data_IF_543086817728
#
_entry.id   IF_543086817728
#
_cell.length_a   1.000
_cell.length_b   1.000
_cell.length_c   1.000
_cell.angle_alpha   90.00
_cell.angle_beta   90.00
_cell.angle_gamma   90.00
#
_symmetry.space_group_name_H-M   'P 1'
#
loop_
_entity.id
_entity.type
_entity.pdbx_description
1 polymer ?
#
# COMPACT_ATOMS: atom_id res chain seq x y z
N UNK A 1 25.81 18.24 -11.09
CA UNK A 1 24.63 18.47 -9.55
C UNK A 1 23.92 17.66 -9.56
N UNK A 2 24.07 17.33 -7.97
CA UNK A 2 23.11 15.86 -7.54
C UNK A 2 21.67 16.37 -7.74
N UNK A 3 20.99 15.60 -8.43
CA UNK A 3 19.58 15.96 -8.42
C UNK A 3 18.79 15.85 -7.55
N UNK A 4 17.90 16.53 -7.15
CA UNK A 4 16.94 17.03 -6.21
C UNK A 4 16.30 16.13 -6.59
N UNK A 5 15.65 15.09 -5.28
CA UNK A 5 14.04 14.42 -6.17
C UNK A 5 13.21 15.35 -6.53
N UNK A 6 12.60 14.44 -7.27
CA UNK A 6 11.60 15.64 -8.16
C UNK A 6 10.28 15.96 -7.13
N UNK A 7 10.15 14.98 -6.23
CA UNK A 7 9.42 15.86 -5.02
C UNK A 7 9.97 14.69 -3.76
N UNK A 8 9.59 15.08 -2.24
CA UNK A 8 9.89 14.22 -1.48
C UNK A 8 8.69 14.35 -0.40
N UNK A 9 8.49 13.01 -0.06
CA UNK A 9 7.67 12.62 1.21
C UNK A 9 8.00 13.22 2.21
N UNK A 10 7.61 13.81 3.09
CA UNK A 10 7.59 13.79 4.81
C UNK A 10 6.75 13.77 5.71
N UNK A 11 6.90 12.69 7.02
CA UNK A 11 5.67 12.82 7.78
C UNK A 11 5.84 13.69 9.21
N UNK A 12 5.28 14.52 9.46
CA UNK A 12 5.42 15.43 10.86
C UNK A 12 5.04 14.65 11.77
N UNK A 13 5.45 14.73 12.72
CA UNK A 13 5.28 13.50 14.34
C UNK A 13 3.82 14.11 14.67
N UNK A 14 3.02 15.31 14.10
CA UNK A 14 1.62 15.03 14.46
C UNK A 14 0.74 14.00 13.35
N UNK A 15 1.38 13.40 12.56
CA UNK A 15 1.33 12.55 11.65
C UNK A 15 1.52 11.12 11.56
N UNK A 16 2.29 10.86 12.91
CA UNK A 16 2.64 9.55 12.86
C UNK A 16 1.70 8.91 13.81
N UNK A 17 0.91 8.81 13.89
CA UNK A 17 -0.16 7.72 14.80
C UNK A 17 -0.38 6.57 14.08
N UNK A 18 -0.13 6.12 14.34
CA UNK A 18 -0.29 4.69 13.70
C UNK A 18 -1.78 4.02 13.47
N UNK A 19 -1.83 3.63 12.52
CA UNK A 19 -3.49 2.60 12.40
C UNK A 19 -3.29 1.84 13.57
N UNK A 20 -4.44 1.31 13.85
CA UNK A 20 -5.22 0.37 14.86
C UNK A 20 -6.58 0.33 14.91
N UNK A 21 -7.01 -1.08 15.24
CA UNK A 21 -8.23 -1.51 15.67
C UNK A 21 -9.05 -0.58 16.89
N UNK A 22 -9.74 0.19 17.16
CA UNK A 22 -10.76 0.53 18.25
C UNK A 22 -11.70 -0.58 18.74
N UNK A 23 -11.31 -1.42 19.74
CA UNK A 23 -11.92 -2.35 20.34
C UNK A 23 -13.44 -2.36 20.77
N UNK A 24 -13.54 -0.75 21.34
CA UNK A 24 -15.13 -0.56 21.58
C UNK A 24 -15.65 -0.71 21.04
N UNK A 25 -15.35 0.35 19.79
CA UNK A 25 -16.19 0.02 18.07
C UNK A 25 -16.41 -0.66 17.45
N UNK A 26 -15.34 -2.01 17.39
CA UNK A 26 -15.09 -2.83 16.84
C UNK A 26 -16.49 -3.72 17.07
N UNK A 27 -16.50 -3.97 18.41
CA UNK A 27 -17.31 -4.96 19.49
C UNK A 27 -18.64 -4.29 19.27
N UNK A 28 -19.16 -2.80 18.56
CA UNK A 28 -20.48 -2.31 18.76
C UNK A 28 -20.83 -2.77 17.46
N UNK A 29 -19.52 -2.42 16.20
CA UNK A 29 -20.11 -2.82 14.71
C UNK A 29 -20.35 -4.49 14.47
N UNK A 30 -19.59 -5.31 14.66
CA UNK A 30 -19.66 -6.54 15.13
C UNK A 30 -20.89 -7.29 15.09
N UNK A 31 -21.10 -6.70 16.72
CA UNK A 31 -22.26 -6.87 17.10
C UNK A 31 -23.75 -6.48 16.15
N UNK A 32 -23.31 -4.97 15.69
CA UNK A 32 -24.65 -4.58 15.04
C UNK A 32 -24.34 -5.33 13.62
N UNK A 33 -23.70 -5.79 12.68
CA UNK A 33 -23.50 -6.89 11.61
C UNK A 33 -24.38 -8.34 11.95
N UNK A 34 -23.59 -9.18 12.98
CA UNK A 34 -24.06 -10.72 13.11
C UNK A 34 -24.07 -11.29 12.02
N UNK A 35 -24.79 -11.91 11.35
CA UNK A 35 -24.97 -12.75 10.16
C UNK A 35 -24.06 -12.17 9.36
N UNK A 36 -24.40 -10.64 8.66
CA UNK A 36 -24.56 -10.31 7.43
C UNK A 36 -22.87 -10.10 7.71
N UNK A 37 -21.65 -10.20 8.91
CA UNK A 37 -20.54 -10.13 8.57
C UNK A 37 -20.05 -11.14 8.10
N UNK A 38 -20.36 -12.44 8.05
CA UNK A 38 -20.41 -13.83 7.53
C UNK A 38 -19.78 -14.05 6.11
N UNK A 39 -20.92 -13.10 5.89
CA UNK A 39 -20.89 -12.92 4.05
C UNK A 39 -19.94 -12.22 3.27
N UNK A 40 -19.17 -11.13 4.68
CA UNK A 40 -18.02 -10.44 4.20
C UNK A 40 -17.09 -10.60 4.12
N UNK A 41 -16.55 -11.70 4.98
CA UNK A 41 -15.59 -12.33 5.73
C UNK A 41 -14.79 -12.48 4.60
N UNK A 42 -13.56 -12.00 3.55
CA UNK A 42 -12.25 -12.47 2.47
C UNK A 42 -12.35 -13.92 3.03
N UNK A 43 -12.26 -15.13 1.75
CA UNK A 43 -11.68 -16.44 2.11
C UNK A 43 -10.97 -16.78 1.44
N UNK A 44 -10.16 -17.65 1.17
CA UNK A 44 -9.18 -18.03 -0.07
C UNK A 44 -9.93 -18.69 -0.86
N UNK A 45 -11.40 -19.11 -1.15
CA UNK A 45 -11.90 -19.77 -2.10
C UNK A 45 -12.91 -18.35 -3.09
N UNK A 46 -12.91 -17.32 -2.91
CA UNK A 46 -13.08 -16.26 -3.05
C UNK A 46 -12.03 -15.44 -4.34
N UNK A 47 -12.46 -15.81 -5.13
CA UNK A 47 -11.56 -14.92 -6.55
C UNK A 47 -11.47 -13.83 -6.10
N UNK A 48 -12.39 -13.26 -5.37
CA UNK A 48 -12.76 -12.24 -5.15
C UNK A 48 -12.06 -11.32 -3.34
N UNK A 49 -11.08 -11.95 -3.21
CA UNK A 49 -11.10 -11.92 -1.51
C UNK A 49 -10.62 -10.15 -1.18
N UNK A 50 -9.78 -9.79 -2.21
CA UNK A 50 -8.78 -8.44 -2.12
C UNK A 50 -9.89 -7.10 -2.63
N UNK A 51 -11.11 -7.61 -3.50
CA UNK A 51 -12.27 -6.28 -3.49
C UNK A 51 -13.20 -6.65 -2.18
N UNK A 52 -13.10 -7.60 -1.69
CA UNK A 52 -13.96 -7.66 -0.45
C UNK A 52 -13.52 -7.55 0.95
N UNK A 53 -12.13 -7.32 0.83
CA UNK A 53 -11.52 -6.82 1.96
C UNK A 53 -11.03 -5.12 1.68
N UNK A 54 -11.34 -4.85 0.72
CA UNK A 54 -11.50 -3.35 0.88
C UNK A 54 -13.07 -2.91 1.08
N UNK A 55 -13.91 -3.83 1.06
CA UNK A 55 -15.14 -3.74 1.19
C UNK A 55 -15.46 -3.09 2.81
N UNK A 56 -14.81 -4.39 2.88
CA UNK A 56 -14.44 -4.69 4.70
C UNK A 56 -13.98 -3.65 5.67
N UNK A 57 -12.98 -2.94 4.76
CA UNK A 57 -11.96 -2.09 5.24
C UNK A 57 -12.87 -0.86 5.39
N UNK A 58 -13.31 -0.45 4.03
CA UNK A 58 -14.52 1.08 4.10
C UNK A 58 -15.65 0.82 5.05
N UNK A 59 -16.24 0.12 5.07
CA UNK A 59 -17.51 -0.22 6.08
C UNK A 59 -16.80 -0.20 7.94
N UNK A 60 -15.64 -0.80 8.13
CA UNK A 60 -15.04 -0.65 9.41
C UNK A 60 -14.76 0.42 9.44
N UNK A 61 -14.35 1.49 8.66
CA UNK A 61 -13.60 2.91 8.89
C UNK A 61 -14.93 3.85 8.80
N UNK A 62 -16.14 3.57 7.88
CA UNK A 62 -16.92 4.56 8.21
C UNK A 62 -17.77 4.34 9.91
N UNK A 63 -17.52 3.10 10.64
CA UNK A 63 -18.19 2.42 11.93
C UNK A 63 -17.46 3.24 12.82
N UNK A 64 -16.29 4.35 12.26
CA UNK A 64 -14.99 4.64 13.36
C UNK A 64 -14.43 3.62 13.70
N UNK A 65 -14.12 1.86 13.48
CA UNK A 65 -13.54 1.23 14.19
C UNK A 65 -11.88 1.31 13.77
N UNK A 66 -11.42 1.56 12.63
CA UNK A 66 -10.06 1.98 12.51
C UNK A 66 -9.77 3.21 12.67
N UNK A 67 -8.85 3.21 13.84
CA UNK A 67 -8.62 5.08 13.85
C UNK A 67 -6.61 4.99 13.51
N UNK A 68 -6.50 6.35 13.16
CA UNK A 68 -5.23 6.81 12.91
C UNK A 68 -4.93 8.35 13.22
N UNK A 69 -4.03 8.68 11.99
CA UNK A 69 -4.03 10.10 12.05
C UNK A 69 -4.59 10.54 11.61
N UNK A 70 -5.55 11.25 11.76
CA UNK A 70 -7.35 12.40 10.91
C UNK A 70 -6.53 12.93 9.81
N UNK A 71 -5.27 13.26 9.37
CA UNK A 71 -4.32 14.12 8.57
C UNK A 71 -4.16 13.05 7.30
N UNK A 72 -4.32 11.55 7.74
CA UNK A 72 -3.62 10.80 6.65
C UNK A 72 -5.33 9.46 6.30
N UNK A 73 -5.89 9.07 5.38
CA UNK A 73 -6.36 8.35 4.56
C UNK A 73 -5.69 6.66 4.45
N UNK A 74 -6.49 6.06 4.40
CA UNK A 74 -5.95 5.02 4.70
C UNK A 74 -6.95 3.40 3.55
N UNK A 75 -6.64 3.49 2.53
CA UNK A 75 -7.17 2.71 1.42
C UNK A 75 -6.45 1.74 1.14
N UNK A 76 -7.76 0.41 0.70
CA UNK A 76 -7.38 -0.37 0.48
C UNK A 76 -7.58 -1.31 -1.18
N UNK A 77 -7.07 -1.57 -1.97
CA UNK A 77 -7.48 -1.71 -4.00
C UNK A 77 -7.06 -3.17 -4.00
N UNK A 78 -8.25 -4.16 -3.82
CA UNK A 78 -8.08 -5.33 -3.97
C UNK A 78 -7.37 -5.59 -5.78
N UNK A 79 -6.90 -6.61 -5.90
CA UNK A 79 -5.88 -7.02 -6.93
C UNK A 79 -6.21 -8.68 -6.68
N UNK A 80 -7.11 -8.76 -7.68
CA UNK A 80 -7.71 -10.30 -7.83
C UNK A 80 -7.69 -10.74 -9.00
N UNK A 81 -6.70 -12.13 -8.95
CA UNK A 81 -6.11 -13.08 -10.05
C UNK A 81 -6.45 -14.33 -9.69
N UNK A 82 -6.87 -15.35 -10.70
CA UNK A 82 -7.41 -16.69 -10.50
C UNK A 82 -6.60 -17.44 -9.63
N UNK A 83 -5.56 -17.50 -9.56
CA UNK A 83 -4.20 -17.76 -8.68
C UNK A 83 -3.81 -17.27 -7.39
N UNK A 84 -4.20 -15.89 -7.21
CA UNK A 84 -4.33 -15.43 -5.51
C UNK A 84 -4.99 -14.26 -5.65
N UNK A 85 -5.48 -13.99 -4.95
CA UNK A 85 -5.87 -12.63 -4.26
C UNK A 85 -5.13 -12.08 -2.90
N UNK A 86 -4.57 -10.78 -3.82
CA UNK A 86 -3.79 -9.68 -3.06
C UNK A 86 -4.73 -8.36 -2.91
N UNK A 87 -3.78 -7.20 -2.49
CA UNK A 87 -4.58 -6.08 -2.27
C UNK A 87 -3.26 -4.77 -2.18
N UNK A 88 -3.35 -3.73 -2.40
CA UNK A 88 -2.52 -2.71 -2.28
C UNK A 88 -2.96 -1.69 -1.01
N UNK A 89 -2.34 -1.27 0.05
CA UNK A 89 -2.50 -0.19 1.07
C UNK A 89 -1.84 0.94 0.24
N UNK A 90 -3.10 1.73 0.13
CA UNK A 90 -2.69 3.18 -0.58
C UNK A 90 -2.99 4.14 0.34
N UNK A 91 -1.91 5.15 1.52
CA UNK A 91 -1.79 6.10 2.17
C UNK A 91 -2.31 7.05 1.94
N UNK A 92 -2.86 8.29 1.67
CA UNK A 92 -3.31 9.68 1.21
C UNK A 92 -3.21 10.48 2.33
N UNK A 93 -2.97 11.93 1.78
CA UNK A 93 -3.20 13.13 2.57
C UNK A 93 -4.39 13.40 2.14
N UNK A 94 -5.34 13.54 3.61
CA UNK A 94 -6.74 13.68 3.40
C UNK A 94 -7.46 15.19 3.39
N UNK A 95 -5.64 15.92 3.43
CA UNK A 95 -5.29 17.38 3.15
C UNK A 95 -4.73 17.80 1.95
N UNK A 96 -4.74 18.84 1.30
CA UNK A 96 -3.75 19.54 0.59
C UNK A 96 -3.73 19.16 -0.82
N UNK A 97 -2.98 20.16 -1.65
CA UNK A 97 -3.02 20.06 -3.15
C UNK A 97 -2.56 18.72 -3.66
N UNK A 98 -2.59 17.92 -3.53
CA UNK A 98 -1.38 16.01 -4.01
C UNK A 98 -2.36 15.11 -3.84
N UNK A 99 -4.14 15.09 -3.23
CA UNK A 99 -4.54 14.44 -2.75
C UNK A 99 -4.92 12.69 -3.79
N UNK A 100 -4.29 12.69 -5.00
CA UNK A 100 -4.28 12.31 -5.69
C UNK A 100 -2.77 11.56 -5.84
N UNK A 101 -1.86 11.85 -5.27
CA UNK A 101 -0.52 10.89 -5.16
C UNK A 101 -0.87 9.77 -3.56
N UNK A 102 -0.40 9.18 -3.69
CA UNK A 102 -0.78 7.64 -2.59
C UNK A 102 0.09 7.49 -2.37
N UNK A 103 0.89 6.94 -1.19
CA UNK A 103 2.28 6.31 -0.70
C UNK A 103 1.48 4.65 -0.63
N UNK A 104 2.46 3.63 -1.39
CA UNK A 104 1.91 2.58 -1.59
C UNK A 104 2.53 1.24 -0.98
N UNK A 105 2.34 0.75 -0.32
CA UNK A 105 2.76 -1.08 0.38
C UNK A 105 3.24 -2.21 -0.42
N UNK A 106 3.09 -1.69 -1.87
CA UNK A 106 3.55 -3.01 -2.64
C UNK A 106 2.29 -3.82 -2.57
N UNK A 107 2.23 -5.11 -3.31
CA UNK A 107 0.79 -5.92 -3.46
C UNK A 107 2.04 -7.12 -2.41
N UNK A 108 0.23 -7.20 -1.29
CA UNK A 108 0.13 -7.93 -0.48
C UNK A 108 -0.87 -9.12 -0.45
N UNK A 109 -0.67 -10.62 -0.58
CA UNK A 109 -1.69 -11.17 -0.46
C UNK A 109 -2.80 -10.95 0.78
N UNK A 110 -3.56 -11.19 0.28
CA UNK A 110 -4.85 -11.27 1.58
C UNK A 110 -4.49 -12.48 2.66
N UNK A 111 -4.92 -12.66 3.72
CA UNK A 111 -5.00 -13.43 4.56
C UNK A 111 -6.15 -14.67 4.30
N UNK A 112 -5.72 -15.68 4.22
CA UNK A 112 -5.96 -17.00 4.07
C UNK A 112 -6.71 -17.85 5.19
N UNK A 113 -8.08 -17.50 5.62
CA UNK A 113 -7.99 -18.17 6.77
C UNK A 113 -9.56 -19.15 5.94
N UNK A 114 -9.22 -19.93 6.32
CA UNK A 114 -9.72 -21.41 5.64
C UNK A 114 -11.01 -21.79 5.96
N UNK A 115 -11.27 -21.38 7.25
CA UNK A 115 -12.85 -21.39 8.21
C UNK A 115 -13.43 -20.36 8.77
N UNK A 116 -14.82 -19.76 8.27
CA UNK A 116 -14.95 -18.50 8.89
C UNK A 116 -16.13 -19.37 10.36
N UNK A 117 -14.92 -19.25 11.40
CA UNK A 117 -15.98 -19.98 12.72
C UNK A 117 -16.18 -18.89 13.31
N UNK A 118 -15.99 -18.11 13.33
CA UNK A 118 -16.40 -16.74 14.29
C UNK A 118 -15.79 -15.79 13.40
N UNK A 119 -16.47 -15.19 12.45
CA UNK A 119 -16.68 -13.98 11.87
C UNK A 119 -16.35 -12.85 12.15
N UNK A 120 -16.42 -12.33 13.23
CA UNK A 120 -15.79 -10.75 14.12
C UNK A 120 -14.08 -11.34 14.42
N UNK A 121 -14.02 -12.27 14.98
CA UNK A 121 -12.36 -12.48 14.92
C UNK A 121 -11.74 -12.65 13.65
N UNK A 122 -12.21 -13.68 12.64
CA UNK A 122 -12.20 -13.29 11.39
C UNK A 122 -12.08 -11.63 10.60
N UNK A 123 -12.90 -10.81 11.23
CA UNK A 123 -12.87 -9.40 10.41
C UNK A 123 -11.66 -8.78 10.95
N UNK A 124 -11.42 -9.21 12.62
CA UNK A 124 -10.14 -8.42 13.35
C UNK A 124 -9.18 -8.77 12.53
N UNK A 125 -8.73 -10.25 12.30
CA UNK A 125 -7.57 -10.23 11.86
C UNK A 125 -7.15 -10.20 10.39
N UNK A 126 -8.33 -9.93 9.83
CA UNK A 126 -7.79 -9.15 8.40
C UNK A 126 -7.36 -7.62 8.41
N UNK A 127 -8.03 -6.63 9.61
CA UNK A 127 -8.11 -5.24 9.77
C UNK A 127 -7.07 -5.39 10.79
N UNK A 128 -6.29 -5.93 10.90
CA UNK A 128 -5.03 -5.75 12.11
C UNK A 128 -4.05 -5.77 10.91
N UNK A 129 -4.34 -6.51 9.83
CA UNK A 129 -3.30 -7.20 8.99
C UNK A 129 -3.19 -6.07 7.82
N UNK A 130 -3.96 -5.40 7.58
CA UNK A 130 -4.24 -4.00 7.12
C UNK A 130 -3.65 -2.62 8.10
N UNK A 131 -4.01 -2.94 9.25
CA UNK A 131 -3.12 -1.55 9.84
C UNK A 131 -1.86 -1.74 9.97
N UNK A 132 -1.42 -3.14 10.03
CA UNK A 132 0.08 -3.66 10.28
C UNK A 132 0.46 -3.17 8.55
N UNK A 133 0.03 -3.54 7.04
CA UNK A 133 0.97 -3.07 6.38
C UNK A 133 1.10 -1.84 6.08
N UNK A 134 -0.47 -0.86 6.54
CA UNK A 134 -0.24 0.72 6.85
C UNK A 134 1.10 1.02 7.60
N UNK A 135 1.14 0.26 8.76
CA UNK A 135 2.29 1.12 9.58
C UNK A 135 3.52 0.80 8.80
N UNK A 136 3.66 -0.23 8.87
CA UNK A 136 5.05 -0.42 7.72
C UNK A 136 5.38 0.35 6.73
N UNK A 137 4.41 1.08 6.35
CA UNK A 137 4.51 2.07 4.91
C UNK A 137 5.20 3.10 5.95
N UNK A 138 4.16 3.78 6.89
CA UNK A 138 4.65 4.64 7.60
C UNK A 138 6.07 4.54 8.67
N UNK A 139 6.26 3.97 9.07
CA UNK A 139 7.72 3.16 9.59
C UNK A 139 8.60 3.53 8.68
N UNK A 140 8.75 2.97 7.01
CA UNK A 140 9.56 3.35 5.88
C UNK A 140 9.90 4.92 5.97
N UNK A 141 9.27 5.63 6.10
CA UNK A 141 9.02 6.85 5.79
C UNK A 141 9.69 7.48 7.26
N UNK A 142 9.72 7.00 8.45
CA UNK A 142 10.36 7.67 9.78
C UNK A 142 12.00 6.90 9.55
N UNK A 143 12.19 5.90 9.01
CA UNK A 143 13.50 5.33 8.82
C UNK A 143 14.28 6.00 7.90
N UNK A 144 13.90 6.36 6.86
CA UNK A 144 14.27 6.83 5.61
C UNK A 144 15.19 8.05 6.26
N UNK A 145 16.47 8.93 6.43
CA UNK A 145 17.35 9.45 6.50
C UNK A 145 17.51 9.87 5.40
N UNK A 146 17.64 10.91 4.56
CA UNK A 146 18.15 11.79 3.25
C UNK A 146 19.73 11.15 3.19
N UNK A 147 18.88 9.88 1.41
CA UNK A 147 20.03 8.64 1.54
C UNK A 147 20.73 10.15 0.49
N UNK A 148 21.92 10.08 0.63
CA UNK A 148 22.98 10.51 -0.77
C UNK A 148 23.69 8.76 -0.56
N UNK A 149 22.98 8.58 -1.67
CA UNK A 149 23.83 7.39 -2.23
C UNK A 149 25.48 7.69 -3.23
N UNK A 150 26.42 7.69 -2.56
CA UNK A 150 27.51 7.14 -3.09
C UNK A 150 27.85 6.16 -3.26
N UNK A 151 27.57 5.59 -4.58
CA UNK A 151 28.56 4.25 -5.01
C UNK A 151 28.38 4.37 -6.16
N UNK A 152 29.47 4.91 -7.10
CA UNK A 152 29.72 4.71 -8.71
C UNK A 152 28.72 2.97 -9.13
N UNK A 153 28.26 3.45 -10.20
CA UNK A 153 27.81 1.85 -11.07
C UNK A 153 27.67 2.18 -12.17
N UNK A 154 27.44 1.46 -12.90
CA UNK A 154 27.41 1.11 -14.60
C UNK A 154 25.54 1.53 -14.59
N UNK A 155 25.04 2.39 -15.17
CA UNK A 155 23.72 2.16 -15.52
C UNK A 155 23.26 1.44 -16.09
N UNK A 156 21.99 0.65 -16.00
CA UNK A 156 21.40 -0.70 -16.39
C UNK A 156 20.12 -0.12 -16.71
N UNK A 157 19.39 0.28 -17.94
CA UNK A 157 18.09 0.99 -17.63
C UNK A 157 16.99 0.50 -18.92
N UNK A 158 15.82 0.97 -18.52
CA UNK A 158 14.35 0.40 -19.55
C UNK A 158 14.22 2.08 -19.63
N UNK A 159 12.99 2.09 -21.03
CA UNK A 159 12.60 2.92 -21.42
C UNK A 159 11.63 3.73 -20.34
N UNK A 160 11.26 4.93 -20.42
CA UNK A 160 9.78 5.05 -19.71
C UNK A 160 9.21 5.94 -20.49
N UNK A 161 10.01 6.21 -21.61
CA UNK A 161 8.89 6.98 -22.70
C UNK A 161 10.17 7.31 -23.93
N UNK A 162 9.42 6.26 -24.91
CA UNK A 162 10.46 6.13 -25.89
C UNK A 162 10.10 7.54 -27.03
N UNK A 163 9.29 8.20 -26.77
CA UNK A 163 9.09 9.11 -27.75
C UNK A 163 9.89 10.04 -27.24
N UNK A 164 9.72 10.41 -26.04
CA UNK A 164 10.80 11.41 -25.60
C UNK A 164 12.30 11.11 -25.30
N UNK A 165 12.66 9.90 -25.61
CA UNK A 165 13.88 9.66 -25.25
C UNK A 165 14.35 9.00 -23.95
N UNK A 166 13.59 8.98 -23.19
CA UNK A 166 13.73 8.86 -21.62
C UNK A 166 13.97 7.70 -20.95
N UNK A 167 14.62 7.03 -20.37
CA UNK A 167 15.30 5.87 -19.74
C UNK A 167 15.42 5.93 -18.25
N UNK A 168 15.31 5.15 -17.31
CA UNK A 168 15.73 4.79 -15.97
C UNK A 168 16.80 3.12 -15.64
N UNK A 169 18.01 3.53 -14.80
CA UNK A 169 18.55 2.83 -14.61
C UNK A 169 17.23 1.72 -13.48
N UNK A 170 17.75 0.83 -13.80
CA UNK A 170 16.82 -0.33 -12.50
C UNK A 170 17.04 -0.29 -11.20
N UNK A 171 18.64 -0.21 -10.92
CA UNK A 171 19.44 -0.53 -9.68
C UNK A 171 18.81 0.96 -8.92
N UNK A 172 19.22 2.05 -9.37
CA UNK A 172 19.15 3.45 -8.56
C UNK A 172 17.99 4.43 -9.21
N UNK A 173 17.29 4.62 -10.44
CA UNK A 173 16.34 4.69 -10.85
C UNK A 173 17.25 5.97 -11.46
N UNK A 174 18.21 6.17 -11.21
CA UNK A 174 18.98 7.40 -12.39
C UNK A 174 18.44 7.17 -13.82
N UNK A 175 17.52 8.36 -13.82
CA UNK A 175 17.06 8.72 -15.52
C UNK A 175 18.54 9.56 -16.19
N UNK A 176 17.95 8.77 -18.01
CA UNK A 176 19.16 9.01 -18.59
C UNK A 176 18.63 9.56 -19.59
N UNK A 177 18.75 10.43 -20.30
CA UNK A 177 18.37 10.82 -22.02
C UNK A 177 19.32 9.78 -22.70
N UNK A 178 18.55 9.20 -24.01
CA UNK A 178 19.83 8.53 -25.04
C UNK A 178 19.27 8.08 -26.05
N UNK A 179 19.54 7.45 -27.21
CA UNK A 179 19.08 6.91 -28.26
C UNK A 179 18.91 5.17 -28.44
N UNK A 180 18.41 4.62 -28.94
CA UNK A 180 18.06 3.29 -29.39
C UNK A 180 19.65 2.53 -29.58
N UNK A 181 20.64 3.51 -29.81
CA UNK A 181 22.17 3.34 -30.19
C UNK A 181 23.01 3.15 -28.47
N UNK A 182 22.15 4.62 -27.41
CA UNK A 182 23.23 4.35 -26.36
C UNK A 182 22.67 3.56 -24.89
N UNK A 183 21.36 2.65 -25.08
CA UNK A 183 20.83 1.92 -24.01
C UNK A 183 21.60 0.52 -24.73
N UNK A 184 22.35 0.02 -24.16
CA UNK A 184 22.78 -1.21 -24.46
C UNK A 184 21.38 -2.52 -23.74
N UNK A 185 21.25 -3.35 -24.40
CA UNK A 185 20.22 -4.94 -24.32
C UNK A 185 20.59 -5.35 -23.07
N UNK A 186 19.63 -5.34 -22.46
CA UNK A 186 19.49 -6.30 -21.07
C UNK A 186 20.29 -7.26 -21.46
N UNK A 187 21.29 -7.63 -20.85
CA UNK A 187 22.06 -9.61 -21.27
C UNK A 187 22.22 -10.18 -19.05
N UNK A 188 21.12 -11.34 -19.12
CA UNK A 188 21.03 -12.06 -18.28
C UNK A 188 22.22 -12.94 -18.41
N UNK A 189 23.55 -12.27 -17.74
CA UNK A 189 24.73 -13.16 -17.34
C UNK A 189 24.32 -13.94 -16.07
#
# INVERSE_FOLDING_TARGET
MPEAPGFTVSLNATQATPFRIDAAAFGRWSEAKREELECEIPTRADPRAGEMLAALLNDARNAGVIVGANAIELNVHGDDDEEASGFYVVLNNTSGNQRLIGLTSGWTEVLRIEEVIDAAACAREHLDEVCRVANNVLEALETTPPQRIDTAHRHFGYWINRAAGTARCYRCQYQFIGTDETAEDWNPA
#
